data_IF_665680758898
#
_entry.id   IF_665680758898
#
_cell.length_a   1.000
_cell.length_b   1.000
_cell.length_c   1.000
_cell.angle_alpha   90.00
_cell.angle_beta   90.00
_cell.angle_gamma   90.00
#
_symmetry.space_group_name_H-M   'P 1'
#
loop_
_entity.id
_entity.type
_entity.pdbx_description
1 polymer ?
#
# COMPACT_ATOMS: atom_id res chain seq x y z
N UNK A 1 37.11 -29.16 15.70
CA UNK A 1 36.60 -30.68 14.78
C UNK A 1 35.02 -30.06 14.58
N UNK A 2 34.36 -29.77 13.74
CA UNK A 2 33.63 -29.88 13.18
C UNK A 2 33.17 -29.10 11.92
N UNK A 3 34.05 -30.12 10.48
CA UNK A 3 34.68 -29.67 9.32
C UNK A 3 33.80 -30.16 8.35
N UNK A 4 32.60 -29.92 8.30
CA UNK A 4 31.88 -29.86 7.32
C UNK A 4 30.75 -28.68 7.24
N UNK A 5 31.16 -28.10 5.92
CA UNK A 5 30.21 -26.77 5.53
C UNK A 5 29.19 -27.27 4.61
N UNK A 6 27.87 -27.69 5.02
CA UNK A 6 26.68 -27.82 3.90
C UNK A 6 26.61 -27.00 2.59
N UNK A 7 26.97 -27.48 1.89
CA UNK A 7 27.05 -27.17 0.07
C UNK A 7 25.87 -26.59 -0.18
N UNK A 8 24.81 -25.61 0.93
CA UNK A 8 23.62 -24.67 0.53
C UNK A 8 23.97 -23.73 1.51
N UNK A 9 23.74 -22.72 0.40
CA UNK A 9 24.50 -21.00 0.76
C UNK A 9 23.34 -20.70 1.69
N UNK A 10 23.86 -20.31 2.95
CA UNK A 10 23.29 -19.60 3.97
C UNK A 10 23.55 -18.44 3.95
N UNK A 11 22.83 -17.82 3.49
CA UNK A 11 23.30 -15.75 3.39
C UNK A 11 23.70 -16.04 4.80
N UNK A 12 24.40 -15.94 5.82
CA UNK A 12 24.44 -15.51 7.15
C UNK A 12 25.09 -14.46 7.23
N UNK A 13 24.23 -13.22 7.94
CA UNK A 13 24.36 -11.44 7.86
C UNK A 13 23.80 -10.44 7.97
N UNK A 14 24.20 -9.63 9.37
CA UNK A 14 22.76 -8.67 9.25
C UNK A 14 22.51 -8.07 8.19
N UNK A 15 20.99 -8.40 7.96
CA UNK A 15 20.42 -7.33 6.59
C UNK A 15 20.63 -5.71 6.89
N UNK A 16 21.63 -4.89 7.35
CA UNK A 16 21.83 -3.92 7.55
C UNK A 16 21.95 -2.82 6.14
N UNK A 17 21.95 -3.70 4.79
CA UNK A 17 21.77 -3.43 3.14
C UNK A 17 20.48 -2.61 3.41
N UNK A 18 19.22 -3.14 3.65
CA UNK A 18 17.96 -2.47 3.39
C UNK A 18 17.47 -1.52 4.83
N UNK A 19 18.41 -1.06 5.64
CA UNK A 19 18.24 -0.38 6.41
C UNK A 19 16.91 0.86 5.73
N UNK A 20 17.15 1.38 4.58
CA UNK A 20 16.32 2.73 4.55
C UNK A 20 14.87 2.33 3.68
N UNK A 21 14.80 1.75 3.59
CA UNK A 21 13.77 0.90 2.95
C UNK A 21 12.75 0.41 4.37
N UNK A 22 13.99 -0.26 5.27
CA UNK A 22 13.07 -0.91 6.06
C UNK A 22 12.47 0.22 7.39
N UNK A 23 13.23 1.24 7.24
CA UNK A 23 12.79 2.50 8.21
C UNK A 23 11.43 3.36 7.43
N UNK A 24 11.26 3.46 6.22
CA UNK A 24 10.16 3.90 5.08
C UNK A 24 9.09 3.12 5.30
N UNK A 25 9.28 1.57 5.32
CA UNK A 25 8.19 0.60 5.61
C UNK A 25 7.26 0.71 7.37
N UNK A 26 7.92 1.12 8.26
CA UNK A 26 8.04 1.51 9.70
C UNK A 26 6.71 3.00 9.56
N UNK A 27 7.11 3.84 8.69
CA UNK A 27 7.19 5.25 8.94
C UNK A 27 5.73 5.19 8.23
N UNK A 28 5.62 4.42 7.07
CA UNK A 28 4.40 4.20 6.35
C UNK A 28 2.86 3.33 6.92
N UNK A 29 3.63 2.16 8.57
CA UNK A 29 2.82 1.82 8.74
C UNK A 29 2.81 2.68 9.68
N UNK A 30 3.27 3.22 10.64
CA UNK A 30 3.03 4.18 11.99
C UNK A 30 2.03 5.03 11.41
N UNK A 31 2.14 5.96 10.07
CA UNK A 31 1.75 6.76 9.32
C UNK A 31 0.25 7.20 8.75
N UNK A 32 -0.14 5.82 8.30
CA UNK A 32 -0.95 5.36 7.39
C UNK A 32 -1.84 4.22 7.68
N UNK A 33 -1.41 2.86 7.64
CA UNK A 33 -1.69 1.24 8.13
C UNK A 33 -2.16 0.77 9.68
N UNK A 34 -1.18 1.69 10.10
CA UNK A 34 -1.97 0.96 11.50
C UNK A 34 -3.36 1.13 11.88
N UNK A 35 -3.72 2.51 10.93
CA UNK A 35 -4.97 2.99 11.40
C UNK A 35 -5.92 1.59 11.16
N UNK A 36 -5.41 1.33 9.13
CA UNK A 36 -6.57 0.18 8.93
C UNK A 36 -6.07 -0.55 9.72
N UNK A 37 -5.19 -1.29 9.75
CA UNK A 37 -4.56 -2.62 10.80
C UNK A 37 -5.59 -2.62 11.82
N UNK A 38 -5.54 -2.03 12.56
CA UNK A 38 -6.41 -1.77 14.09
C UNK A 38 -7.89 -1.79 13.47
N UNK A 39 -8.19 -1.23 12.79
CA UNK A 39 -10.12 -1.50 12.20
C UNK A 39 -10.39 -2.75 11.85
N UNK A 40 -9.30 -3.25 11.05
CA UNK A 40 -9.57 -4.70 10.62
C UNK A 40 -9.47 -6.09 11.47
N UNK A 41 -8.58 -5.67 12.37
CA UNK A 41 -8.42 -6.54 13.73
C UNK A 41 -9.51 -6.97 14.26
N UNK A 42 -9.93 -5.45 14.79
CA UNK A 42 -11.09 -5.15 15.76
C UNK A 42 -12.59 -5.55 15.05
N UNK A 43 -12.86 -5.34 13.64
CA UNK A 43 -13.85 -5.83 12.46
C UNK A 43 -13.79 -7.13 12.93
N UNK A 44 -12.41 -8.15 12.46
CA UNK A 44 -12.13 -9.76 12.94
C UNK A 44 -12.60 -10.04 14.26
N UNK A 45 -12.32 -9.36 14.76
CA UNK A 45 -12.38 -9.99 16.28
C UNK A 45 -13.58 -9.73 17.45
N UNK A 46 -14.77 -8.79 16.48
CA UNK A 46 -16.58 -8.76 16.27
C UNK A 46 -17.14 -9.98 15.61
N UNK A 47 -16.20 -10.64 15.16
CA UNK A 47 -17.40 -11.36 14.32
C UNK A 47 -18.21 -10.66 12.64
N UNK A 48 -17.41 -9.55 12.72
CA UNK A 48 -18.28 -8.14 11.51
C UNK A 48 -17.56 -8.63 10.19
N UNK A 49 -16.16 -9.05 10.39
CA UNK A 49 -15.17 -9.60 9.18
C UNK A 49 -14.87 -11.14 9.16
N UNK A 50 -15.27 -11.98 8.35
CA UNK A 50 -14.58 -13.09 7.81
C UNK A 50 -13.32 -13.10 7.16
N UNK A 51 -12.34 -12.68 7.26
CA UNK A 51 -11.00 -12.78 6.15
C UNK A 51 -11.39 -14.22 5.42
N UNK A 52 -11.84 -15.31 5.88
CA UNK A 52 -11.89 -16.34 4.92
C UNK A 52 -12.89 -16.55 3.53
N UNK A 53 -13.34 -15.34 3.84
CA UNK A 53 -15.48 -15.11 3.34
C UNK A 53 -14.77 -14.16 1.74
N UNK A 54 -14.44 -14.78 0.72
CA UNK A 54 -14.42 -13.57 -0.53
C UNK A 54 -15.53 -12.48 -0.96
N UNK A 55 -16.91 -12.93 -0.16
CA UNK A 55 -17.60 -11.76 -0.31
C UNK A 55 -17.02 -10.65 0.90
N UNK A 56 -16.22 -11.21 1.70
CA UNK A 56 -16.17 -9.72 2.82
C UNK A 56 -14.75 -9.15 2.37
N UNK A 57 -13.94 -9.82 2.09
CA UNK A 57 -13.02 -9.26 1.25
C UNK A 57 -13.18 -8.37 0.01
N UNK A 58 -13.90 -8.60 -0.85
CA UNK A 58 -14.39 -8.12 -2.10
C UNK A 58 -14.88 -6.55 -1.38
N UNK A 59 -16.08 -6.52 -0.86
CA UNK A 59 -16.63 -5.68 0.10
C UNK A 59 -15.47 -4.94 1.01
N UNK A 60 -14.59 -5.54 1.68
CA UNK A 60 -13.84 -4.24 2.19
C UNK A 60 -12.63 -4.16 1.51
N UNK A 61 -12.39 -4.50 0.07
CA UNK A 61 -11.42 -3.91 -1.04
C UNK A 61 -12.44 -2.70 -1.41
N UNK A 62 -13.47 -3.14 -1.86
CA UNK A 62 -13.91 -1.80 -2.26
C UNK A 62 -14.04 -0.79 -1.31
N UNK A 63 -14.46 -0.75 -0.36
CA UNK A 63 -14.84 0.09 0.69
C UNK A 63 -13.63 0.99 1.04
N UNK A 64 -12.69 0.18 1.63
CA UNK A 64 -11.49 0.92 1.97
C UNK A 64 -9.71 1.18 0.94
N UNK A 65 -9.95 0.48 -0.12
CA UNK A 65 -8.75 0.87 -0.84
C UNK A 65 -8.62 2.10 -1.86
N UNK A 66 -9.44 2.86 -1.82
CA UNK A 66 -9.56 3.84 -2.35
C UNK A 66 -9.11 4.94 -1.22
N UNK A 67 -9.77 4.77 0.17
CA UNK A 67 -9.06 5.51 0.84
C UNK A 67 -8.01 5.53 1.76
N UNK A 68 -7.49 3.96 1.87
CA UNK A 68 -5.83 3.79 1.73
C UNK A 68 -4.81 4.29 0.75
N UNK A 69 -5.43 4.48 -0.23
CA UNK A 69 -4.80 5.05 -1.13
C UNK A 69 -4.42 7.00 -1.58
N UNK A 70 -5.90 7.15 -0.86
CA UNK A 70 -5.44 8.57 -0.67
C UNK A 70 -5.12 8.89 0.22
N UNK A 71 -4.80 8.14 1.30
CA UNK A 71 -4.28 8.92 2.76
C UNK A 71 -2.44 8.16 2.42
N UNK A 72 -2.40 7.00 1.72
CA UNK A 72 -0.83 6.64 1.19
C UNK A 72 -0.79 8.15 0.41
N UNK A 73 -1.53 8.72 -0.95
CA UNK A 73 -0.84 9.58 -1.62
C UNK A 73 -0.59 11.11 -0.48
N UNK A 74 -1.48 11.67 0.66
CA UNK A 74 -1.41 12.67 0.94
C UNK A 74 -0.49 12.28 2.16
N UNK A 75 0.17 11.13 2.54
CA UNK A 75 1.28 11.05 3.49
C UNK A 75 2.55 11.40 2.44
N UNK A 76 2.48 10.22 1.14
CA UNK A 76 4.01 10.31 0.53
C UNK A 76 4.31 11.67 0.64
N UNK A 77 3.10 12.47 -0.10
CA UNK A 77 3.21 14.18 -0.86
C UNK A 77 4.19 14.81 0.98
N UNK A 78 3.57 14.71 1.84
CA UNK A 78 4.27 15.03 3.55
C UNK A 78 5.28 14.59 3.62
N UNK A 79 5.83 13.41 3.08
CA UNK A 79 6.81 12.45 3.81
C UNK A 79 8.30 12.89 2.30
N UNK A 80 7.46 13.22 1.66
CA UNK A 80 8.65 13.49 0.36
C UNK A 80 9.02 14.80 0.71
N UNK A 81 8.19 16.10 1.55
CA UNK A 81 9.06 17.28 2.17
C UNK A 81 9.26 17.12 2.99
N UNK A 82 9.66 16.26 4.00
CA UNK A 82 9.95 16.77 5.52
C UNK A 82 11.40 16.68 5.77
N UNK A 83 11.95 17.25 6.37
CA UNK A 83 13.53 17.52 6.29
C UNK A 83 14.10 16.40 7.53
N UNK A 84 15.02 15.38 6.29
CA UNK A 84 15.84 15.15 7.49
C UNK A 84 17.14 15.59 7.91
N UNK A 85 17.61 15.50 9.17
CA UNK A 85 18.02 15.79 10.38
C UNK A 85 19.59 16.16 9.59
N UNK A 86 19.63 14.46 9.62
CA UNK A 86 21.32 14.55 8.77
C UNK A 86 21.81 15.10 7.89
N UNK A 87 20.72 15.10 6.77
CA UNK A 87 21.35 15.72 5.99
C UNK A 87 21.18 17.11 5.20
N UNK A 88 20.46 17.96 6.45
CA UNK A 88 19.90 18.79 5.97
C UNK A 88 18.86 19.17 4.94
N UNK A 89 18.32 18.23 4.31
CA UNK A 89 17.61 18.09 2.72
C UNK A 89 16.40 17.29 3.18
N UNK A 90 15.13 17.42 2.12
CA UNK A 90 14.20 16.82 1.92
C UNK A 90 14.61 15.80 1.01
N UNK A 91 13.71 14.30 1.41
CA UNK A 91 13.90 13.37 0.55
C UNK A 91 13.61 13.73 -1.06
N UNK A 92 12.94 14.52 -1.06
CA UNK A 92 12.56 15.08 -2.95
C UNK A 92 14.11 16.19 -3.15
N UNK A 93 14.23 16.55 -2.67
CA UNK A 93 15.69 17.01 -2.51
C UNK A 93 16.69 16.40 -2.56
N UNK A 94 16.99 15.02 -2.04
CA UNK A 94 18.12 14.16 -1.87
C UNK A 94 17.95 13.42 -3.28
N UNK A 95 16.59 12.91 -3.61
CA UNK A 95 16.58 12.25 -4.79
C UNK A 95 16.36 13.49 -6.26
N UNK A 96 15.94 14.42 -6.27
CA UNK A 96 16.07 15.47 -7.21
C UNK A 96 17.90 15.72 -7.87
N UNK A 97 18.74 15.96 -6.19
CA UNK A 97 20.04 15.88 -6.73
C UNK A 97 20.85 14.93 -6.98
N UNK A 98 20.54 13.52 -6.92
CA UNK A 98 20.69 12.04 -7.47
C UNK A 98 20.56 11.91 -8.38
N UNK A 99 19.40 12.48 -9.22
CA UNK A 99 19.34 13.01 -10.66
C UNK A 99 19.44 13.42 -11.78
N UNK A 100 20.51 14.52 -10.83
CA UNK A 100 21.05 15.88 -11.67
C UNK A 100 22.43 15.03 -11.78
N UNK A 101 23.28 14.14 -11.09
CA UNK A 101 24.51 13.82 -10.13
C UNK A 101 24.56 12.72 -11.16
N UNK A 102 23.92 11.96 -11.25
CA UNK A 102 24.20 10.89 -11.62
C UNK A 102 22.34 9.58 -12.09
N UNK A 103 21.83 10.24 -13.25
CA UNK A 103 20.38 9.79 -13.66
C UNK A 103 20.41 8.43 -13.80
N UNK A 104 19.24 7.66 -12.82
CA UNK A 104 18.84 6.54 -12.88
C UNK A 104 17.05 6.50 -13.04
N UNK A 105 16.58 6.06 -14.12
CA UNK A 105 15.47 5.70 -14.46
C UNK A 105 15.32 6.73 -15.42
N UNK A 106 14.08 7.03 -15.71
CA UNK A 106 13.35 8.35 -16.95
C UNK A 106 14.18 9.70 -16.54
N UNK A 107 14.31 9.94 -18.01
CA UNK A 107 14.69 11.55 -18.30
C UNK A 107 14.15 12.37 -17.66
N UNK A 108 14.17 12.95 -17.06
CA UNK A 108 13.22 13.83 -16.34
C UNK A 108 13.86 14.92 -16.90
N UNK A 109 13.51 16.37 -17.24
CA UNK A 109 12.97 17.48 -17.45
C UNK A 109 13.33 18.29 -16.36
N UNK A 110 13.69 19.68 -16.49
CA UNK A 110 14.07 20.61 -14.95
C UNK A 110 12.65 21.33 -14.55
N UNK A 111 11.61 21.08 -15.29
CA UNK A 111 9.90 21.52 -15.13
C UNK A 111 8.93 20.58 -14.43
N UNK A 112 9.60 19.43 -14.38
CA UNK A 112 8.62 18.10 -13.39
C UNK A 112 8.86 17.70 -11.89
N UNK A 113 9.86 18.55 -11.52
CA UNK A 113 10.49 18.31 -9.85
C UNK A 113 9.52 18.77 -9.16
N UNK A 114 8.42 19.24 -9.20
CA UNK A 114 7.68 19.09 -8.25
C UNK A 114 6.58 17.98 -7.81
N UNK A 115 6.12 17.77 -9.07
CA UNK A 115 5.18 16.29 -9.08
C UNK A 115 5.24 15.16 -8.99
N UNK A 116 6.76 14.31 -8.66
CA UNK A 116 7.10 13.38 -7.95
C UNK A 116 6.91 12.41 -6.66
N UNK A 117 5.61 13.15 -6.31
CA UNK A 117 5.13 13.04 -5.17
C UNK A 117 3.93 11.52 -5.62
N UNK A 118 3.99 11.31 -6.70
CA UNK A 118 3.00 10.60 -7.14
C UNK A 118 3.38 9.46 -8.18
N UNK A 119 3.69 8.18 -7.74
CA UNK A 119 4.49 7.13 -8.43
C UNK A 119 3.55 6.56 -9.35
N UNK A 120 3.70 7.10 -10.77
CA UNK A 120 2.83 6.30 -11.74
C UNK A 120 3.70 4.30 -11.69
N UNK A 121 2.04 4.07 -11.74
CA UNK A 121 2.42 2.58 -11.69
C UNK A 121 3.06 2.00 -12.89
N UNK A 122 4.44 1.71 -12.77
CA UNK A 122 4.95 1.31 -14.26
C UNK A 122 4.99 -0.38 -13.96
N UNK A 123 4.20 -0.75 -14.77
CA UNK A 123 4.13 -2.48 -14.77
C UNK A 123 5.17 -2.83 -15.58
N UNK A 124 6.81 -2.52 -15.62
CA UNK A 124 7.20 -3.66 -15.88
C UNK A 124 8.22 -4.50 -14.85
N UNK A 125 7.51 -5.59 -14.47
CA UNK A 125 8.11 -6.42 -13.34
C UNK A 125 9.33 -7.10 -14.32
N UNK A 126 10.81 -6.74 -13.72
CA UNK A 126 12.09 -7.40 -13.59
C UNK A 126 12.02 -9.00 -12.91
N UNK A 127 12.01 -10.14 -13.23
CA UNK A 127 12.16 -11.34 -12.87
C UNK A 127 13.68 -11.33 -11.12
N UNK A 128 12.73 -11.02 -10.43
CA UNK A 128 13.89 -12.22 -8.99
C UNK A 128 12.55 -12.62 -7.97
N UNK A 129 12.03 -13.74 -7.25
CA UNK A 129 11.25 -13.96 -6.65
C UNK A 129 9.99 -13.76 -7.23
N UNK A 130 8.95 -14.36 -7.47
CA UNK A 130 7.43 -14.16 -7.86
C UNK A 130 7.07 -14.29 -6.13
N UNK A 131 6.35 -12.60 -6.06
CA UNK A 131 5.70 -12.66 -5.33
C UNK A 131 4.57 -13.04 -5.51
N UNK A 132 3.34 -13.43 -4.13
CA UNK A 132 2.51 -14.15 -4.92
C UNK A 132 1.82 -12.96 -5.61
N UNK A 133 1.13 -13.46 -6.97
CA UNK A 133 0.47 -12.66 -7.45
C UNK A 133 -1.17 -12.98 -6.93
N UNK A 134 -1.89 -12.01 -6.04
CA UNK A 134 -3.04 -11.89 -5.90
C UNK A 134 -3.89 -11.62 -6.63
N UNK A 135 -4.80 -12.65 -7.12
CA UNK A 135 -5.85 -12.76 -7.92
C UNK A 135 -6.82 -11.75 -7.33
N UNK A 136 -7.35 -10.48 -8.70
CA UNK A 136 -8.48 -9.94 -8.31
C UNK A 136 -9.55 -10.47 -7.79
N UNK A 137 -10.22 -10.09 -6.93
CA UNK A 137 -11.45 -10.99 -6.49
C UNK A 137 -12.60 -10.07 -7.31
N UNK A 138 -12.51 -10.74 -8.46
CA UNK A 138 -13.71 -10.78 -9.49
C UNK A 138 -15.28 -11.41 -9.33
N UNK A 139 -15.06 -11.27 -7.84
CA UNK A 139 -16.30 -11.12 -7.57
C UNK A 139 -17.98 -10.26 -7.44
N UNK A 140 -16.94 -8.85 -7.64
CA UNK A 140 -18.02 -7.48 -8.14
C UNK A 140 -18.35 -7.45 -9.46
N UNK A 141 -19.68 -8.26 -10.10
CA UNK A 141 -19.46 -7.64 -11.32
C UNK A 141 -19.90 -6.16 -11.40
N UNK A 142 -19.70 -6.17 -13.49
CA UNK A 142 -20.20 -4.58 -13.62
C UNK A 142 -21.37 -3.66 -12.79
N UNK A 143 -22.21 -4.60 -13.07
CA UNK A 143 -24.48 -4.23 -12.24
C UNK A 143 -23.73 -3.97 -11.00
N UNK A 144 -23.12 -4.90 -9.88
CA UNK A 144 -22.73 -4.42 -8.61
C UNK A 144 -22.30 -3.38 -8.34
N UNK A 145 -20.81 -2.78 -9.18
CA UNK A 145 -20.19 -1.99 -9.28
C UNK A 145 -20.84 -0.61 -9.22
N UNK A 146 -21.92 -0.67 -10.62
CA UNK A 146 -22.54 0.43 -10.66
C UNK A 146 -23.72 0.71 -9.48
N UNK A 147 -24.50 0.07 -9.06
CA UNK A 147 -25.30 -0.52 -7.53
C UNK A 147 -24.67 0.44 -6.82
N UNK A 148 -23.42 0.11 -6.21
CA UNK A 148 -21.92 0.07 -5.49
C UNK A 148 -21.98 1.90 -5.16
N UNK A 149 -21.55 2.44 -6.18
CA UNK A 149 -21.01 3.52 -6.49
C UNK A 149 -22.62 4.68 -6.65
N UNK A 150 -23.69 3.97 -7.13
CA UNK A 150 -25.03 4.92 -6.74
C UNK A 150 -25.57 5.41 -5.25
N UNK A 151 -25.20 4.43 -4.83
CA UNK A 151 -26.34 4.06 -3.25
C UNK A 151 -25.56 4.30 -1.95
N UNK A 152 -24.13 3.95 -2.28
CA UNK A 152 -22.68 4.56 -1.22
C UNK A 152 -22.58 5.85 -0.98
N UNK A 153 -23.23 6.73 -0.08
CA UNK A 153 -22.78 7.95 -0.07
C UNK A 153 -21.84 7.54 1.35
N UNK A 154 -20.64 7.78 1.10
CA UNK A 154 -19.02 7.19 2.29
C UNK A 154 -19.80 8.51 3.47
N UNK A 155 -20.44 7.84 4.41
CA UNK A 155 -20.70 8.90 5.39
C UNK A 155 -20.10 9.07 6.42
N UNK A 156 -18.57 8.93 6.28
CA UNK A 156 -17.39 8.80 7.68
C UNK A 156 -17.91 8.45 8.62
N UNK A 157 -19.16 8.05 9.05
CA UNK A 157 -19.42 7.66 9.58
C UNK A 157 -19.46 6.72 10.46
N UNK A 158 -19.03 5.66 11.86
CA UNK A 158 -18.54 4.55 12.12
C UNK A 158 -17.28 4.00 11.58
N UNK A 159 -16.45 4.87 10.87
CA UNK A 159 -15.37 4.30 10.66
C UNK A 159 -15.09 3.82 9.38
N UNK A 160 -16.83 4.13 8.73
CA UNK A 160 -17.05 3.43 7.37
C UNK A 160 -17.31 1.92 7.47
N UNK A 161 -17.88 1.55 8.31
CA UNK A 161 -18.08 -0.11 8.91
C UNK A 161 -19.58 -0.01 8.17
N UNK A 162 -20.17 0.98 8.66
CA UNK A 162 -21.60 0.80 7.97
C UNK A 162 -21.23 0.79 6.57
N UNK A 163 -21.01 1.56 5.81
CA UNK A 163 -20.31 1.45 4.34
C UNK A 163 -20.24 0.16 3.94
N UNK A 164 -19.19 -0.88 4.53
CA UNK A 164 -18.87 -2.11 4.54
C UNK A 164 -20.26 -2.72 4.61
N UNK A 165 -20.97 -2.61 5.62
CA UNK A 165 -22.20 -3.59 5.90
C UNK A 165 -23.25 -3.33 4.69
N UNK A 166 -23.04 -2.51 4.37
CA UNK A 166 -24.31 -1.99 2.95
C UNK A 166 -23.70 -2.82 1.94
N UNK A 167 -22.29 -2.29 1.83
CA UNK A 167 -21.55 -3.12 0.62
C UNK A 167 -21.43 -4.87 0.30
N UNK A 168 -21.61 -5.46 1.31
CA UNK A 168 -21.66 -6.70 1.76
C UNK A 168 -22.99 -7.10 1.40
N UNK A 169 -24.11 -6.56 1.64
CA UNK A 169 -25.34 -6.70 1.51
C UNK A 169 -25.81 -6.64 0.46
N UNK A 170 -25.40 -5.61 -0.69
CA UNK A 170 -25.53 -5.58 -2.24
C UNK A 170 -24.63 -6.79 -2.72
N UNK A 171 -23.67 -6.35 -2.65
CA UNK A 171 -22.63 -7.56 -3.20
C UNK A 171 -22.79 -9.40 -2.75
N UNK A 172 -23.74 -9.21 -1.90
CA UNK A 172 -24.82 -10.37 -1.28
C UNK A 172 -25.99 -10.86 -2.39
N UNK A 173 -26.60 -9.81 -2.77
CA UNK A 173 -28.10 -9.86 -2.84
C UNK A 173 -27.55 -10.01 -4.77
N UNK A 174 -26.96 -9.51 -5.07
CA UNK A 174 -26.58 -9.95 -6.65
C UNK A 174 -25.28 -10.79 -7.20
N UNK A 175 -24.65 -11.69 -6.13
CA UNK A 175 -24.19 -12.56 -6.97
C UNK A 175 -24.72 -14.41 -6.19
#
# INVERSE_FOLDING_TARGET
MLTERGESGMITGPSTHNQRIGRLWRDIFEGVLCYFYNLFYYMEDHDILDPLNDLHLAALHYNFKDEINRRLNVWSTAWGCHRIRTVNATPLQLWGSGQVQNPVGMQMNETELPELGVGEQNNEATRDGERPIFQPLDLINEQCMEILNNELNRTGENFGIDDYFKSLEIISANN
#
